data_IF_810168013269
#
_entry.id   IF_810168013269
#
_cell.length_a   1.000
_cell.length_b   1.000
_cell.length_c   1.000
_cell.angle_alpha   90.00
_cell.angle_beta   90.00
_cell.angle_gamma   90.00
#
_symmetry.space_group_name_H-M   'P 1'
#
loop_
_entity.id
_entity.type
_entity.pdbx_description
1 polymer ?
#
# COMPACT_ATOMS: atom_id res chain seq x y z
N UNK A 1 28.30 -20.69 -9.39
CA UNK A 1 29.67 -20.75 -8.68
C UNK A 1 29.10 -19.76 -7.13
N UNK A 2 30.09 -20.01 -6.19
CA UNK A 2 29.57 -19.95 -5.17
C UNK A 2 29.29 -18.41 -4.76
N UNK A 3 30.06 -17.87 -5.23
CA UNK A 3 30.08 -16.36 -5.71
C UNK A 3 28.66 -15.85 -6.25
N UNK A 4 28.54 -16.49 -7.19
CA UNK A 4 27.12 -16.48 -7.79
C UNK A 4 25.49 -16.47 -6.81
N UNK A 5 25.59 -17.62 -6.18
CA UNK A 5 24.98 -18.10 -4.93
C UNK A 5 24.49 -17.02 -3.73
N UNK A 6 25.74 -16.68 -3.38
CA UNK A 6 26.11 -15.43 -2.50
C UNK A 6 25.42 -14.19 -2.57
N UNK A 7 25.51 -13.73 -3.98
CA UNK A 7 24.63 -12.26 -5.03
C UNK A 7 23.63 -12.52 -4.66
N UNK A 8 23.13 -13.61 -5.39
CA UNK A 8 21.41 -14.13 -4.91
C UNK A 8 20.98 -14.01 -3.71
N UNK A 9 21.57 -14.93 -2.66
CA UNK A 9 20.91 -14.98 -1.16
C UNK A 9 21.00 -13.33 -0.87
N UNK A 10 22.50 -12.13 -1.08
CA UNK A 10 22.43 -11.06 -1.07
C UNK A 10 21.16 -10.14 -1.05
N UNK A 11 20.63 -10.08 -2.83
CA UNK A 11 19.80 -9.58 -3.23
C UNK A 11 18.28 -10.00 -2.31
N UNK A 12 18.05 -11.73 -1.95
CA UNK A 12 17.33 -12.10 -1.40
C UNK A 12 17.02 -11.63 -0.05
N UNK A 13 17.96 -11.38 0.47
CA UNK A 13 17.73 -10.44 1.88
C UNK A 13 17.69 -9.42 2.19
N UNK A 14 17.90 -8.63 0.90
CA UNK A 14 17.20 -6.75 0.59
C UNK A 14 16.29 -6.92 0.62
N UNK A 15 15.26 -7.87 -0.37
CA UNK A 15 13.81 -7.62 -0.83
C UNK A 15 13.51 -7.04 0.61
N UNK A 16 11.98 -6.28 0.54
CA UNK A 16 11.75 -6.01 1.42
C UNK A 16 10.23 -6.52 1.54
N UNK A 17 9.33 -6.67 2.43
CA UNK A 17 7.97 -7.15 2.68
C UNK A 17 6.90 -6.61 1.91
N UNK A 18 7.15 -5.38 1.13
CA UNK A 18 6.15 -5.10 0.29
C UNK A 18 6.83 -6.19 -1.21
N UNK A 19 8.00 -6.18 -1.59
CA UNK A 19 8.02 -7.13 -2.48
C UNK A 19 7.85 -8.90 -2.12
N UNK A 20 7.88 -8.92 -1.38
CA UNK A 20 7.69 -10.45 -0.70
C UNK A 20 6.12 -10.35 -1.41
N UNK A 21 5.41 -9.50 -0.78
CA UNK A 21 3.75 -9.11 -0.61
C UNK A 21 3.29 -9.43 -2.12
N UNK A 22 3.73 -8.51 -3.07
CA UNK A 22 3.80 -8.14 -4.64
C UNK A 22 3.93 -9.56 -5.44
N UNK A 23 5.28 -10.73 -5.01
CA UNK A 23 5.31 -11.82 -5.03
C UNK A 23 5.22 -12.57 -4.94
N UNK A 24 3.58 -12.61 -4.27
CA UNK A 24 2.73 -13.64 -3.36
C UNK A 24 3.03 -14.49 -2.71
N UNK A 25 4.57 -14.46 -1.95
CA UNK A 25 5.33 -15.05 -0.99
C UNK A 25 4.69 -14.83 0.47
N UNK A 26 3.97 -13.46 0.51
CA UNK A 26 3.44 -13.59 1.96
C UNK A 26 1.49 -12.64 1.77
N UNK A 27 1.00 -13.22 2.31
CA UNK A 27 -0.24 -13.18 2.16
C UNK A 27 -0.60 -11.65 2.24
N UNK A 28 -1.99 -10.80 1.79
CA UNK A 28 -2.37 -9.61 1.88
C UNK A 28 -4.15 -9.78 1.49
N UNK A 29 -4.30 -8.58 1.75
CA UNK A 29 -5.63 -8.31 0.89
C UNK A 29 -5.52 -7.46 0.08
N UNK A 30 -5.63 -7.62 -1.05
CA UNK A 30 -5.01 -6.99 -2.37
C UNK A 30 -6.36 -6.40 -2.51
N UNK A 31 -6.31 -5.27 -3.20
CA UNK A 31 -7.25 -4.52 -3.03
C UNK A 31 -7.47 -3.59 -4.95
N UNK A 32 -6.19 -3.43 -5.34
CA UNK A 32 -6.22 -3.46 -7.09
C UNK A 32 -4.68 -3.87 -7.36
N UNK A 33 -4.29 -3.72 -8.78
CA UNK A 33 -3.17 -4.07 -8.95
C UNK A 33 -3.28 -3.55 -10.74
N UNK A 34 -1.97 -2.81 -11.14
CA UNK A 34 -1.79 -2.98 -13.08
C UNK A 34 0.01 -3.36 -12.93
N UNK A 35 0.39 -3.51 -13.74
CA UNK A 35 1.56 -3.64 -14.51
C UNK A 35 2.27 -3.25 -13.80
N UNK A 36 2.30 -1.66 -13.15
CA UNK A 36 3.96 -0.52 -11.96
C UNK A 36 2.67 -0.78 -10.90
N UNK A 37 2.12 -1.02 -10.14
CA UNK A 37 1.33 -0.86 -8.87
C UNK A 37 0.54 -1.33 -8.28
N UNK A 38 0.66 -1.81 -6.96
CA UNK A 38 -0.06 -2.82 -6.20
C UNK A 38 -1.06 -1.97 -5.36
N UNK A 39 -1.97 -2.60 -5.14
CA UNK A 39 -2.72 -1.57 -3.64
C UNK A 39 -3.11 -2.68 -3.07
N UNK A 40 -3.14 -2.60 -1.84
CA UNK A 40 -3.37 -3.92 -0.04
C UNK A 40 -3.67 -2.90 0.96
N UNK A 41 -4.49 -3.62 1.40
CA UNK A 41 -4.80 -2.85 3.09
C UNK A 41 -3.79 -2.89 4.05
N UNK A 42 -3.59 -1.56 4.60
CA UNK A 42 -2.58 -1.75 5.75
C UNK A 42 -3.31 -2.73 6.99
N UNK A 43 -2.51 -3.88 7.42
CA UNK A 43 -3.11 -4.96 8.45
C UNK A 43 -2.67 -4.14 9.66
N UNK A 44 -2.35 -3.03 10.04
CA UNK A 44 -2.38 -2.25 11.21
C UNK A 44 -3.06 -0.76 10.76
N UNK A 45 -4.52 -0.56 10.73
CA UNK A 45 -5.04 0.51 9.88
C UNK A 45 -5.60 1.60 10.92
N UNK A 46 -5.34 2.98 10.89
CA UNK A 46 -5.65 4.13 11.17
C UNK A 46 -7.21 3.41 11.31
N UNK A 47 -7.96 3.27 10.68
CA UNK A 47 -9.58 3.17 10.07
C UNK A 47 -9.47 1.94 8.98
N UNK A 48 -10.91 1.90 9.04
CA UNK A 48 -11.57 0.99 8.06
C UNK A 48 -11.39 1.44 6.77
N UNK A 49 -10.34 0.60 5.75
CA UNK A 49 -10.33 1.39 4.56
C UNK A 49 -8.69 1.88 4.39
N UNK A 50 -8.06 2.06 4.88
CA UNK A 50 -6.48 2.39 5.18
C UNK A 50 -5.66 1.33 4.18
N UNK A 51 -5.34 2.03 3.31
CA UNK A 51 -4.97 1.23 1.63
C UNK A 51 -3.96 1.90 1.38
N UNK A 52 -2.60 0.90 1.53
CA UNK A 52 -1.22 1.44 0.81
C UNK A 52 -1.05 0.95 -0.61
N UNK A 53 -0.40 2.03 -1.22
CA UNK A 53 -0.52 1.83 -2.73
C UNK A 53 1.53 2.18 -3.12
N UNK A 54 1.74 0.87 -3.36
CA UNK A 54 2.95 0.42 -3.93
C UNK A 54 3.73 0.07 -5.49
N UNK A 55 4.70 0.68 -5.94
CA UNK A 55 5.20 0.44 -7.22
C UNK A 55 5.66 -1.06 -6.80
N UNK A 56 5.69 -1.56 -7.89
CA UNK A 56 6.32 -3.32 -8.11
C UNK A 56 8.03 -2.66 -7.94
N UNK A 57 8.30 -2.37 -8.27
CA UNK A 57 9.72 -1.58 -8.80
C UNK A 57 10.02 -1.38 -6.91
N UNK A 58 11.26 -2.00 -6.66
CA UNK A 58 11.73 -1.71 -5.18
C UNK A 58 12.46 -0.31 -4.95
N UNK A 59 11.90 0.40 -4.81
CA UNK A 59 12.47 1.68 -4.41
C UNK A 59 11.99 2.46 -3.19
N UNK A 60 13.16 2.57 -2.79
CA UNK A 60 12.76 3.29 -0.91
C UNK A 60 12.43 4.21 -0.45
N UNK A 61 12.77 5.77 -1.55
CA UNK A 61 12.13 6.76 -1.55
C UNK A 61 11.49 7.29 -2.48
N UNK A 62 10.31 7.73 -2.70
CA UNK A 62 9.38 7.92 -3.45
C UNK A 62 10.15 9.19 -4.76
N UNK A 63 10.90 10.09 -4.24
CA UNK A 63 11.09 11.00 -5.33
C UNK A 63 12.44 10.61 -5.82
N UNK A 64 12.98 9.16 -5.79
CA UNK A 64 13.91 8.79 -6.46
C UNK A 64 13.32 7.80 -7.42
N UNK A 65 11.57 7.91 -7.82
CA UNK A 65 10.49 7.06 -8.83
C UNK A 65 11.49 8.67 -10.05
N UNK A 66 11.06 7.69 -11.85
CA UNK A 66 11.16 9.16 -12.29
C UNK A 66 9.67 9.85 -12.48
N UNK A 67 9.81 10.61 -13.00
CA UNK A 67 8.59 11.33 -13.15
C UNK A 67 7.48 11.36 -13.68
N UNK A 68 7.43 10.29 -15.05
CA UNK A 68 6.75 9.05 -15.35
C UNK A 68 5.80 8.28 -14.39
N UNK A 69 6.96 7.67 -13.74
CA UNK A 69 6.54 6.80 -12.60
C UNK A 69 6.01 7.29 -11.20
N UNK A 70 6.10 8.46 -10.73
CA UNK A 70 5.68 8.90 -9.78
C UNK A 70 4.43 9.69 -10.33
N UNK A 71 4.19 9.78 -11.61
CA UNK A 71 3.22 10.50 -11.78
C UNK A 71 2.02 9.37 -12.02
N UNK A 72 2.03 8.46 -12.87
CA UNK A 72 1.51 6.82 -12.97
C UNK A 72 1.27 6.54 -11.85
N UNK A 73 2.34 6.38 -10.54
CA UNK A 73 1.66 6.09 -9.25
C UNK A 73 0.29 6.78 -8.76
N UNK A 74 0.27 8.34 -8.87
CA UNK A 74 -0.13 8.74 -8.04
C UNK A 74 -1.77 8.95 -9.05
N UNK A 75 -1.79 8.94 -10.29
CA UNK A 75 -3.05 8.34 -11.26
C UNK A 75 -3.78 7.17 -10.67
N UNK A 76 -3.00 6.16 -10.49
CA UNK A 76 -2.92 4.80 -9.96
C UNK A 76 -3.68 5.23 -8.68
N UNK A 77 -2.94 5.86 -7.51
CA UNK A 77 -3.81 6.18 -6.20
C UNK A 77 -5.09 6.92 -6.49
N UNK A 78 -5.37 7.94 -7.02
CA UNK A 78 -6.40 8.18 -7.42
C UNK A 78 -7.45 7.22 -7.97
N UNK A 79 -7.37 6.26 -8.57
CA UNK A 79 -8.52 5.45 -8.71
C UNK A 79 -8.85 4.26 -7.63
N UNK A 80 -7.72 4.10 -6.96
CA UNK A 80 -8.14 3.47 -5.61
C UNK A 80 -8.84 4.32 -4.70
N UNK A 81 -8.30 6.10 -4.37
CA UNK A 81 -8.80 6.67 -3.62
C UNK A 81 -10.22 6.73 -4.06
N UNK A 82 -10.83 6.71 -4.54
CA UNK A 82 -12.01 7.18 -5.53
C UNK A 82 -13.09 5.89 -5.45
N UNK A 83 -12.68 4.52 -5.63
CA UNK A 83 -13.08 3.51 -5.09
C UNK A 83 -13.03 3.12 -3.47
N UNK A 84 -12.48 3.61 -2.46
CA UNK A 84 -12.62 4.22 -1.19
C UNK A 84 -13.25 4.65 -0.94
N UNK A 85 -13.82 5.88 -1.56
CA UNK A 85 -14.62 6.80 -1.09
C UNK A 85 -16.12 5.76 -2.03
N UNK A 86 -15.99 5.15 -2.66
CA UNK A 86 -17.47 4.80 -2.98
C UNK A 86 -18.12 3.49 -1.61
N UNK A 87 -17.04 3.05 -1.85
CA UNK A 87 -16.96 1.74 -0.67
C UNK A 87 -17.52 2.48 1.09
N UNK A 88 -16.61 3.06 1.56
CA UNK A 88 -16.98 3.94 3.01
C UNK A 88 -17.46 5.27 2.93
N UNK A 89 -18.16 5.90 3.69
CA UNK A 89 -18.45 6.87 3.64
C UNK A 89 -17.89 7.96 3.75
N UNK A 90 -16.93 9.11 3.41
CA UNK A 90 -15.64 10.20 3.92
C UNK A 90 -15.98 11.29 3.52
N UNK A 91 -15.54 12.04 4.59
CA UNK A 91 -15.16 13.40 3.78
C UNK A 91 -14.68 13.63 2.43
N UNK A 92 -12.93 12.92 2.79
CA UNK A 92 -12.19 13.16 1.74
C UNK A 92 -11.15 11.61 2.05
N UNK A 93 -10.21 11.24 1.13
CA UNK A 93 -9.41 10.32 1.29
C UNK A 93 -8.31 11.45 1.83
N UNK A 94 -7.27 10.97 2.56
CA UNK A 94 -6.44 11.58 2.75
C UNK A 94 -5.05 10.77 2.18
N UNK A 95 -3.92 11.23 1.95
CA UNK A 95 -2.85 10.82 1.00
C UNK A 95 -1.54 11.10 1.97
N UNK A 96 -0.67 10.23 2.74
CA UNK A 96 0.22 10.23 3.08
C UNK A 96 1.79 9.43 2.60
N UNK A 97 2.92 10.16 2.55
CA UNK A 97 3.66 9.25 2.53
C UNK A 97 5.07 9.40 3.53
N UNK A 98 5.34 8.81 3.99
CA UNK A 98 6.55 8.38 5.09
C UNK A 98 7.68 8.07 4.96
N UNK A 99 7.86 6.12 4.84
CA UNK A 99 8.10 5.54 4.45
C UNK A 99 9.59 5.21 5.23
N UNK A 100 9.27 5.23 6.72
CA UNK A 100 10.19 5.30 7.26
C UNK A 100 10.74 3.83 7.55
N UNK A 101 9.48 2.98 8.06
CA UNK A 101 9.72 1.47 8.68
C UNK A 101 10.07 0.83 7.89
N UNK A 102 9.55 1.06 6.47
CA UNK A 102 9.30 -0.09 5.71
C UNK A 102 10.09 0.66 4.21
N UNK A 103 11.44 0.45 3.66
CA UNK A 103 12.23 0.78 2.62
C UNK A 103 11.65 0.32 1.46
N UNK A 104 10.96 0.94 1.25
CA UNK A 104 9.93 0.31 0.29
C UNK A 104 8.69 1.64 0.04
N UNK A 105 8.84 2.50 -1.04
CA UNK A 105 7.84 3.28 -1.08
C UNK A 105 6.59 3.26 -1.01
N UNK A 106 5.50 3.74 -0.68
CA UNK A 106 4.10 3.64 -0.32
C UNK A 106 3.51 5.11 0.20
N UNK A 107 2.26 5.10 -0.36
CA UNK A 107 1.25 6.10 -0.47
C UNK A 107 0.29 5.53 0.70
N UNK A 108 0.05 6.17 1.66
CA UNK A 108 -1.02 5.48 2.57
C UNK A 108 -2.35 6.47 1.71
N UNK A 109 -3.20 6.24 1.57
CA UNK A 109 -4.83 6.29 1.61
C UNK A 109 -5.90 5.63 2.33
N UNK A 110 -6.16 6.84 3.62
CA UNK A 110 -6.55 6.57 4.55
C UNK A 110 -8.51 7.51 4.43
N UNK A 111 -9.53 7.18 4.47
CA UNK A 111 -10.46 7.40 4.76
C UNK A 111 -10.86 8.53 5.81
N UNK A 112 -10.94 9.77 5.65
CA UNK A 112 -10.80 10.67 6.83
C UNK A 112 -12.29 11.65 7.06
N UNK A 113 -12.49 11.82 8.59
CA UNK A 113 -13.29 12.67 8.33
C UNK A 113 -13.38 14.43 9.01
N UNK A 114 -12.12 13.81 9.93
CA UNK A 114 -11.13 15.42 10.45
C UNK A 114 -9.80 14.85 10.39
N UNK A 115 -8.81 16.06 10.20
CA UNK A 115 -7.31 16.19 10.83
C UNK A 115 -6.64 14.88 10.92
N UNK A 116 -7.21 14.66 12.69
CA UNK A 116 -6.75 13.70 13.60
C UNK A 116 -6.89 12.39 13.08
N UNK A 117 -7.69 12.07 12.05
CA UNK A 117 -7.72 10.62 11.65
C UNK A 117 -6.61 10.05 10.50
N UNK A 118 -5.60 11.12 10.55
CA UNK A 118 -4.39 11.30 10.08
C UNK A 118 -3.03 10.57 10.90
N UNK A 119 -3.20 11.34 12.39
CA UNK A 119 -2.42 10.79 13.27
C UNK A 119 -1.78 9.21 13.40
N UNK A 120 -0.73 9.14 12.75
CA UNK A 120 -0.10 7.84 12.98
C UNK A 120 0.23 7.20 14.36
N UNK A 121 0.02 8.34 15.42
CA UNK A 121 0.39 7.92 16.66
C UNK A 121 -1.36 7.57 17.09
N UNK A 122 -1.87 7.08 16.66
CA UNK A 122 -3.31 6.83 17.12
C UNK A 122 -3.31 5.43 17.03
N UNK A 123 -4.28 5.27 17.82
CA UNK A 123 -4.35 3.83 18.23
C UNK A 123 -4.86 2.62 16.59
N UNK A 124 -3.92 1.85 16.31
CA UNK A 124 -4.04 0.81 14.88
C UNK A 124 -5.08 0.08 15.67
N UNK A 125 -6.78 0.22 14.67
CA UNK A 125 -7.43 -1.05 14.23
C UNK A 125 -7.11 -2.76 14.73
N UNK A 126 -7.44 -3.56 15.38
CA UNK A 126 -7.39 -4.75 15.43
C UNK A 126 -8.79 -5.41 14.54
N UNK A 127 -8.69 -5.97 13.43
CA UNK A 127 -9.31 -5.87 12.54
C UNK A 127 -9.40 -7.81 12.75
N UNK A 128 -10.55 -8.61 12.29
CA UNK A 128 -10.32 -10.05 11.85
C UNK A 128 -10.26 -10.01 10.65
N UNK A 129 -9.83 -11.27 9.94
CA UNK A 129 -9.57 -11.89 8.51
C UNK A 129 -10.39 -11.52 7.92
N UNK A 130 -11.92 -12.00 8.33
CA UNK A 130 -13.24 -11.86 7.47
C UNK A 130 -13.37 -10.39 7.00
N UNK A 131 -12.94 -9.65 8.64
CA UNK A 131 -13.15 -7.88 7.89
C UNK A 131 -12.27 -6.89 7.09
N UNK A 132 -11.22 -7.75 7.13
CA UNK A 132 -10.32 -7.43 6.13
C UNK A 132 -10.81 -7.91 4.94
N UNK A 133 -11.03 -9.25 4.11
CA UNK A 133 -11.48 -9.51 3.55
C UNK A 133 -12.62 -8.77 2.71
N UNK A 134 -13.46 -8.61 3.58
CA UNK A 134 -15.28 -7.86 3.49
C UNK A 134 -14.83 -6.30 2.78
N UNK A 135 -13.27 -5.55 3.64
CA UNK A 135 -13.43 -4.90 3.10
C UNK A 135 -12.32 -4.28 1.98
N UNK A 136 -11.37 -5.06 1.48
CA UNK A 136 -10.72 -5.55 0.10
C UNK A 136 -11.80 -5.67 -0.96
N UNK A 137 -13.07 -6.20 -0.71
CA UNK A 137 -13.54 -6.55 -1.53
C UNK A 137 -14.78 -6.09 -2.03
N UNK A 138 -14.91 -5.12 -0.89
CA UNK A 138 -15.88 -3.37 -1.63
C UNK A 138 -15.06 -2.76 -1.57
N UNK A 139 -13.65 -2.51 -2.09
CA UNK A 139 -13.32 -1.45 -2.41
C UNK A 139 -13.06 -1.88 -3.80
N UNK A 140 -12.57 -3.32 -3.67
CA UNK A 140 -12.18 -3.79 -5.11
C UNK A 140 -13.47 -3.56 -6.18
N UNK A 141 -14.52 -3.61 -6.00
CA UNK A 141 -15.98 -4.12 -6.53
C UNK A 141 -16.61 -2.71 -6.35
N UNK A 142 -15.55 -1.51 -6.23
CA UNK A 142 -16.03 -0.34 -6.53
C UNK A 142 -15.11 0.78 -7.67
N UNK A 143 -14.45 -0.12 -7.64
CA UNK A 143 -12.78 0.12 -8.83
C UNK A 143 -13.86 0.76 -10.21
#
# INVERSE_FOLDING_TARGET
SPYEACLILSIKVMETIFSRIIAGEIPCYKVAENDKFFAFLDINPLVKGHTLVVPKQEVDYIFDLSDEDLAAMHVFAKQVARAIEKAFPCKKVGEAVIGLEVPHAHIHLIPIQKESDMLFSNPKLKLSDEEFKSIAQAINSSL
#
